data_IF_913954367393
#
_entry.id   IF_913954367393
#
_cell.length_a   1.000
_cell.length_b   1.000
_cell.length_c   1.000
_cell.angle_alpha   90.00
_cell.angle_beta   90.00
_cell.angle_gamma   90.00
#
_symmetry.space_group_name_H-M   'P 1'
#
loop_
_entity.id
_entity.type
_entity.pdbx_description
1 polymer ?
#
# COMPACT_ATOMS: atom_id res chain seq x y z
N UNK A 1 31.14 -52.00 -17.39
CA UNK A 1 30.52 -50.95 -17.87
C UNK A 1 29.31 -50.08 -17.06
N UNK A 2 29.67 -50.26 -16.16
CA UNK A 2 28.42 -49.81 -15.11
C UNK A 2 28.75 -48.67 -14.16
N UNK A 3 29.84 -47.48 -14.56
CA UNK A 3 30.54 -46.47 -13.70
C UNK A 3 29.41 -45.62 -14.38
N UNK A 4 29.00 -45.03 -15.37
CA UNK A 4 28.66 -43.64 -15.92
C UNK A 4 27.66 -43.11 -15.78
N UNK A 5 26.46 -44.37 -15.25
CA UNK A 5 24.88 -44.19 -14.77
C UNK A 5 24.76 -43.74 -13.51
N UNK A 6 25.75 -44.01 -12.61
CA UNK A 6 25.87 -43.23 -10.95
C UNK A 6 26.30 -42.17 -11.06
N UNK A 7 27.45 -41.74 -12.17
CA UNK A 7 28.32 -40.18 -11.89
C UNK A 7 27.02 -39.26 -12.32
N UNK A 8 26.50 -39.87 -13.85
CA UNK A 8 25.24 -38.66 -14.08
C UNK A 8 23.71 -38.47 -13.18
N UNK A 9 23.67 -39.67 -12.02
CA UNK A 9 22.79 -39.61 -11.00
C UNK A 9 23.25 -38.60 -9.93
N UNK A 10 24.20 -38.52 -10.29
CA UNK A 10 25.20 -37.57 -8.60
C UNK A 10 25.41 -36.75 -9.23
N UNK A 11 25.27 -36.21 -10.60
CA UNK A 11 25.72 -34.45 -10.76
C UNK A 11 23.85 -34.23 -11.18
N UNK A 12 22.76 -34.24 -11.48
CA UNK A 12 21.66 -34.21 -11.62
C UNK A 12 21.14 -34.05 -9.96
N UNK A 13 21.46 -34.81 -8.85
CA UNK A 13 21.11 -34.35 -7.83
C UNK A 13 21.43 -33.05 -7.16
N UNK A 14 22.50 -32.85 -7.49
CA UNK A 14 23.48 -31.35 -7.10
C UNK A 14 22.91 -30.28 -8.11
N UNK A 15 22.83 -30.67 -8.87
CA UNK A 15 22.27 -29.90 -9.74
C UNK A 15 20.67 -29.15 -9.58
N UNK A 16 19.74 -29.82 -9.42
CA UNK A 16 18.49 -29.88 -8.17
C UNK A 16 18.80 -29.42 -7.14
N UNK A 17 19.35 -29.82 -6.20
CA UNK A 17 19.57 -29.34 -5.68
C UNK A 17 19.75 -27.87 -5.23
N UNK A 18 20.90 -26.98 -6.06
CA UNK A 18 20.63 -25.54 -6.25
C UNK A 18 19.40 -24.80 -7.04
N UNK A 19 19.44 -25.67 -7.76
CA UNK A 19 18.53 -24.68 -8.93
C UNK A 19 16.98 -24.63 -8.00
N UNK A 20 15.89 -25.75 -7.21
CA UNK A 20 14.94 -25.61 -6.64
C UNK A 20 14.89 -24.65 -5.61
N UNK A 21 15.96 -24.18 -4.23
CA UNK A 21 15.94 -23.07 -3.68
C UNK A 21 16.04 -21.72 -4.80
N UNK A 22 16.43 -22.05 -5.83
CA UNK A 22 16.62 -20.61 -6.80
C UNK A 22 15.09 -20.42 -7.62
N UNK A 23 14.46 -21.08 -7.50
CA UNK A 23 13.03 -21.06 -8.05
C UNK A 23 11.98 -20.86 -7.25
N UNK A 24 12.46 -21.56 -5.81
CA UNK A 24 11.23 -20.82 -4.88
C UNK A 24 11.71 -19.63 -4.23
N UNK A 25 12.67 -19.02 -4.13
CA UNK A 25 13.20 -17.68 -4.39
C UNK A 25 12.45 -17.05 -5.18
N UNK A 26 12.52 -17.16 -6.31
CA UNK A 26 11.63 -16.04 -7.47
C UNK A 26 10.55 -16.18 -7.50
N UNK A 27 9.60 -17.70 -7.20
CA UNK A 27 8.49 -17.69 -6.80
C UNK A 27 7.85 -17.18 -6.20
N UNK A 28 8.34 -17.06 -4.35
CA UNK A 28 8.00 -15.46 -3.64
C UNK A 28 8.15 -14.44 -4.14
N UNK A 29 9.26 -13.99 -4.39
CA UNK A 29 9.34 -13.06 -5.01
C UNK A 29 7.95 -12.57 -6.00
N UNK A 30 8.19 -13.40 -7.01
CA UNK A 30 6.19 -12.97 -8.23
C UNK A 30 5.46 -13.06 -6.78
N UNK A 31 5.11 -14.04 -5.89
CA UNK A 31 3.78 -13.94 -5.45
C UNK A 31 3.38 -12.96 -4.49
N UNK A 32 4.41 -12.14 -4.10
CA UNK A 32 4.39 -11.11 -3.58
C UNK A 32 4.49 -9.72 -3.92
N UNK A 33 5.43 -9.87 -5.27
CA UNK A 33 4.72 -8.41 -6.12
C UNK A 33 3.13 -8.79 -6.80
N UNK A 34 2.62 -10.05 -7.27
CA UNK A 34 1.69 -9.91 -7.66
C UNK A 34 0.33 -9.37 -6.78
N UNK A 35 0.40 -9.80 -5.29
CA UNK A 35 -0.25 -9.41 -4.32
C UNK A 35 0.15 -7.87 -4.01
N UNK A 36 1.30 -7.46 -3.80
CA UNK A 36 1.00 -5.64 -3.97
C UNK A 36 0.21 -5.38 -4.88
N UNK A 37 0.50 -5.63 -6.19
CA UNK A 37 -0.20 -5.32 -7.19
C UNK A 37 -2.10 -5.31 -7.13
N UNK A 38 -2.15 -6.22 -7.08
CA UNK A 38 -3.30 -6.68 -6.04
C UNK A 38 -4.31 -5.07 -5.32
N UNK A 39 -3.76 -5.69 -4.23
CA UNK A 39 -3.66 -4.44 -3.26
C UNK A 39 -4.01 -2.61 -3.88
N UNK A 40 -2.82 -2.33 -4.25
CA UNK A 40 -2.75 -1.20 -5.17
C UNK A 40 -3.67 -1.57 -5.98
N UNK A 41 -3.96 -1.96 -6.63
CA UNK A 41 -5.22 -1.77 -7.78
C UNK A 41 -6.58 -1.41 -7.03
N UNK A 42 -6.98 -2.40 -6.11
CA UNK A 42 -7.87 -1.85 -4.94
C UNK A 42 -7.84 -0.59 -4.46
N UNK A 43 -6.82 -0.46 -4.09
CA UNK A 43 -6.82 1.02 -3.39
C UNK A 43 -6.61 2.09 -3.77
N UNK A 44 -6.16 1.92 -5.14
CA UNK A 44 -6.69 3.23 -6.55
C UNK A 44 -7.83 2.76 -6.32
N UNK A 45 -8.78 2.52 -6.25
CA UNK A 45 -10.25 2.75 -6.88
C UNK A 45 -11.07 3.09 -5.47
N UNK A 46 -10.26 2.44 -4.35
CA UNK A 46 -11.61 2.53 -3.05
C UNK A 46 -11.03 3.95 -2.75
N UNK A 47 -9.94 4.57 -2.50
CA UNK A 47 -9.17 5.42 -2.01
C UNK A 47 -9.95 6.71 -2.52
N UNK A 48 -10.24 7.66 -3.90
CA UNK A 48 -10.49 8.50 -4.54
C UNK A 48 -12.51 8.29 -3.82
N UNK A 49 -12.90 7.26 -3.77
CA UNK A 49 -14.53 7.55 -3.18
C UNK A 49 -14.17 7.23 -2.12
N UNK A 50 -13.64 7.32 -1.19
CA UNK A 50 -13.72 7.11 0.36
C UNK A 50 -13.61 8.39 0.33
N UNK A 51 -12.35 9.30 0.19
CA UNK A 51 -12.29 10.75 0.25
C UNK A 51 -13.29 11.70 -0.04
N UNK A 52 -13.89 11.30 -1.52
CA UNK A 52 -15.04 11.92 -1.86
C UNK A 52 -16.05 12.15 -1.24
N UNK A 53 -16.52 10.73 -0.73
CA UNK A 53 -17.72 10.41 0.16
C UNK A 53 -17.67 11.05 1.70
N UNK A 54 -16.68 10.70 2.19
CA UNK A 54 -16.61 10.97 3.56
C UNK A 54 -15.44 12.57 3.82
N UNK A 55 -14.71 12.44 2.78
CA UNK A 55 -13.62 14.33 3.00
C UNK A 55 -14.21 15.33 3.08
N UNK A 56 -15.26 15.27 2.19
CA UNK A 56 -16.18 16.86 2.31
C UNK A 56 -17.13 17.13 3.27
N UNK A 57 -17.75 15.85 4.13
CA UNK A 57 -18.88 16.29 4.76
C UNK A 57 -18.31 16.77 6.14
N UNK A 58 -17.24 16.67 6.57
CA UNK A 58 -16.20 17.36 7.83
C UNK A 58 -16.17 18.75 7.56
N UNK A 59 -17.26 19.84 8.44
CA UNK A 59 -16.52 21.17 8.29
C UNK A 59 -16.76 21.55 10.02
N UNK A 60 -15.21 22.00 10.16
CA UNK A 60 -14.51 22.79 11.29
C UNK A 60 -13.15 21.74 11.87
N UNK A 61 -12.83 21.98 12.57
CA UNK A 61 -11.18 21.59 13.20
C UNK A 61 -11.70 20.78 14.10
N UNK A 62 -12.48 20.50 14.37
CA UNK A 62 -12.66 18.70 15.20
C UNK A 62 -13.58 18.15 14.30
N UNK A 63 -14.24 18.41 12.91
CA UNK A 63 -14.45 17.52 12.08
C UNK A 63 -13.23 17.15 11.31
N UNK A 64 -12.30 17.89 10.93
CA UNK A 64 -11.09 17.11 9.95
C UNK A 64 -10.43 15.97 10.89
N UNK A 65 -10.22 15.77 11.81
CA UNK A 65 -9.94 14.75 12.45
C UNK A 65 -11.07 13.22 12.37
N UNK A 66 -12.32 13.98 12.76
CA UNK A 66 -13.40 12.91 11.96
C UNK A 66 -13.29 12.33 10.74
N UNK A 67 -13.42 13.04 9.73
CA UNK A 67 -13.40 12.91 7.99
C UNK A 67 -11.77 12.26 7.83
N UNK A 68 -10.65 12.41 8.58
CA UNK A 68 -9.71 11.07 8.35
C UNK A 68 -10.21 10.26 8.84
N UNK A 69 -10.85 9.98 9.91
CA UNK A 69 -11.19 8.70 10.64
C UNK A 69 -12.44 7.97 9.59
N UNK A 70 -13.43 8.39 8.83
CA UNK A 70 -14.36 8.23 8.44
C UNK A 70 -13.74 7.56 7.19
N UNK A 71 -12.93 8.29 6.55
CA UNK A 71 -12.55 7.72 5.02
C UNK A 71 -10.90 6.78 5.64
N UNK A 72 -9.75 6.48 6.49
CA UNK A 72 -9.72 5.30 6.86
C UNK A 72 -10.27 4.29 6.90
N UNK A 73 -11.83 4.40 7.75
CA UNK A 73 -12.57 3.38 8.26
C UNK A 73 -13.18 2.68 6.68
N UNK A 74 -13.44 3.94 5.93
CA UNK A 74 -14.30 3.20 4.92
C UNK A 74 -13.07 2.60 3.95
N UNK A 75 -11.94 2.87 3.76
CA UNK A 75 -11.00 2.41 2.64
C UNK A 75 -10.50 0.53 3.22
N UNK A 76 -10.64 0.54 4.92
CA UNK A 76 -9.53 -0.76 5.34
C UNK A 76 -11.23 -1.11 5.57
N UNK A 77 -12.81 -1.03 5.48
CA UNK A 77 -13.51 -1.91 5.28
C UNK A 77 -13.78 -2.25 3.58
N UNK A 78 -13.30 -1.71 3.26
CA UNK A 78 -13.35 -1.98 1.38
C UNK A 78 -12.42 -2.46 1.10
N UNK A 79 -11.45 -2.55 1.76
CA UNK A 79 -10.05 -3.93 1.50
C UNK A 79 -10.02 -4.60 2.10
N UNK A 80 -11.08 -4.79 3.00
CA UNK A 80 -11.59 -6.40 3.49
C UNK A 80 -10.54 -6.75 4.73
N UNK A 81 -10.44 -8.05 4.69
CA UNK A 81 -9.51 -8.93 5.77
C UNK A 81 -7.95 -9.17 4.62
N UNK A 82 -7.51 -7.85 3.97
CA UNK A 82 -6.13 -8.22 3.14
C UNK A 82 -5.19 -7.63 4.09
N UNK A 83 -4.06 -8.56 3.60
CA UNK A 83 -2.94 -8.12 4.69
C UNK A 83 -2.19 -6.58 4.27
N UNK A 84 -2.93 -5.40 4.73
CA UNK A 84 -2.44 -4.23 4.24
C UNK A 84 -2.70 -3.32 5.24
N UNK A 85 -2.04 -2.68 5.44
CA UNK A 85 -2.22 -1.12 6.48
C UNK A 85 -2.17 -0.09 5.89
N UNK A 86 -3.60 0.82 6.19
CA UNK A 86 -3.86 1.63 5.87
C UNK A 86 -4.26 3.15 6.49
N UNK A 87 -2.92 4.06 6.46
CA UNK A 87 -2.94 5.13 6.84
C UNK A 87 -3.20 6.57 6.24
N UNK A 88 -4.32 7.30 6.95
CA UNK A 88 -4.83 8.60 6.29
C UNK A 88 -4.58 9.66 6.94
N UNK A 89 -4.13 10.88 6.42
CA UNK A 89 -3.68 12.28 7.06
C UNK A 89 -4.26 13.19 6.13
N UNK A 90 -4.54 14.09 6.87
CA UNK A 90 -5.34 15.60 6.35
C UNK A 90 -4.16 16.56 6.44
N UNK A 91 -4.06 17.33 5.05
CA UNK A 91 -2.87 18.30 5.23
C UNK A 91 -3.68 19.62 4.73
N UNK A 92 -3.50 20.97 5.30
CA UNK A 92 -4.30 22.19 4.76
C UNK A 92 -3.22 22.57 3.24
N UNK A 93 -4.14 22.41 2.72
CA UNK A 93 -3.10 23.29 0.86
C UNK A 93 -2.81 24.51 1.46
N UNK A 94 -1.54 24.94 2.07
CA UNK A 94 -1.32 26.36 2.04
C UNK A 94 -1.18 26.69 0.62
N UNK A 95 -1.15 28.23 -0.14
CA UNK A 95 -0.56 28.37 -0.94
C UNK A 95 0.42 28.99 -1.04
N UNK A 96 1.71 28.81 -2.09
CA UNK A 96 2.86 28.66 -1.79
C UNK A 96 2.89 30.36 -2.03
N UNK A 97 3.81 31.11 -1.18
CA UNK A 97 3.78 31.91 -0.89
C UNK A 97 4.19 33.37 -1.73
N UNK A 98 3.20 33.52 -2.91
CA UNK A 98 3.36 34.79 -3.64
C UNK A 98 1.76 35.61 -3.45
N UNK A 99 2.74 36.88 -2.71
CA UNK A 99 1.59 37.73 -2.33
C UNK A 99 0.90 38.40 -3.81
N UNK A 100 -0.54 37.98 -3.68
CA UNK A 100 -1.05 39.12 -4.00
C UNK A 100 -2.16 38.09 -5.60
N UNK A 101 -2.66 36.76 -4.28
CA UNK A 101 -4.25 36.11 -4.85
C UNK A 101 -4.68 35.82 -3.85
N UNK A 102 -5.93 36.64 -3.83
CA UNK A 102 -7.02 36.08 -3.00
C UNK A 102 -7.27 34.83 -2.75
N UNK A 103 -7.04 34.95 -1.28
CA UNK A 103 -6.51 33.19 -0.48
C UNK A 103 -8.05 32.11 -0.91
N UNK A 104 -7.86 32.06 -1.93
CA UNK A 104 -9.19 30.61 -2.64
C UNK A 104 -8.94 29.51 -1.67
N UNK A 105 -7.44 29.44 -1.06
CA UNK A 105 -7.26 28.00 -0.67
C UNK A 105 -8.01 27.95 0.97
N UNK A 106 -8.60 29.09 1.73
CA UNK A 106 -9.62 28.59 2.57
C UNK A 106 -10.63 27.66 2.10
N UNK A 107 -10.16 26.44 2.80
CA UNK A 107 -11.47 25.39 2.39
C UNK A 107 -11.03 24.17 1.65
N UNK A 108 -9.60 24.32 1.00
CA UNK A 108 -8.82 23.07 0.43
C UNK A 108 -8.32 22.32 1.35
N UNK A 109 -8.38 21.20 1.12
CA UNK A 109 -7.72 20.12 2.09
C UNK A 109 -7.42 18.60 1.57
N UNK A 110 -5.70 18.63 1.31
CA UNK A 110 -5.28 17.31 1.42
C UNK A 110 -5.60 16.57 1.96
N UNK A 111 -6.03 14.76 1.29
CA UNK A 111 -6.22 13.78 1.86
C UNK A 111 -4.57 12.84 1.34
N UNK A 112 -4.28 12.66 2.16
CA UNK A 112 -2.74 11.56 1.59
C UNK A 112 -3.15 10.18 2.37
N UNK A 113 -3.38 9.69 1.26
CA UNK A 113 -4.11 7.96 1.71
C UNK A 113 -2.82 7.19 1.68
N UNK A 114 -2.45 6.38 2.19
CA UNK A 114 -1.05 5.66 2.59
C UNK A 114 -1.65 4.01 2.50
N UNK A 115 -0.64 3.29 1.47
CA UNK A 115 -1.41 1.39 1.91
C UNK A 115 0.15 1.21 2.04
N UNK A 116 0.36 0.32 3.19
CA UNK A 116 1.41 -0.28 3.49
C UNK A 116 1.45 -1.94 3.59
N UNK A 117 2.26 -2.41 2.75
CA UNK A 117 2.21 -3.82 2.46
C UNK A 117 3.18 -4.53 3.18
N UNK A 118 3.15 -5.87 3.92
CA UNK A 118 4.42 -6.65 4.44
C UNK A 118 4.57 -7.81 3.61
N UNK A 119 5.70 -8.08 3.12
CA UNK A 119 5.88 -9.18 2.14
C UNK A 119 5.84 -10.33 2.93
N UNK A 120 5.19 -11.54 2.30
CA UNK A 120 5.40 -12.47 3.12
C UNK A 120 6.95 -13.61 2.22
N UNK A 121 7.17 -14.45 3.72
CA UNK A 121 7.73 -14.13 4.49
C UNK A 121 8.02 -13.50 5.32
N UNK A 122 7.68 -12.66 6.57
CA UNK A 122 8.08 -11.76 7.20
C UNK A 122 9.45 -12.30 7.93
N UNK A 123 9.45 -13.15 8.45
CA UNK A 123 10.83 -13.85 9.00
C UNK A 123 11.11 -15.19 8.25
N UNK A 124 12.20 -15.47 7.94
CA UNK A 124 13.24 -16.87 7.73
C UNK A 124 13.74 -17.47 8.37
N UNK A 125 13.65 -18.68 9.05
CA UNK A 125 15.05 -19.14 9.77
C UNK A 125 15.88 -20.34 9.24
N UNK A 126 17.06 -19.98 8.57
CA UNK A 126 18.03 -21.23 8.15
C UNK A 126 19.41 -21.14 9.12
N UNK A 127 19.57 -22.46 9.08
CA UNK A 127 20.28 -22.89 10.40
C UNK A 127 20.07 -22.84 11.38
N UNK A 128 18.94 -22.56 12.14
CA UNK A 128 18.89 -21.86 13.72
C UNK A 128 19.45 -20.26 13.91
N UNK A 129 19.50 -19.49 12.58
CA UNK A 129 19.50 -18.22 12.87
C UNK A 129 18.18 -17.40 12.24
N UNK A 130 17.36 -16.95 13.08
CA UNK A 130 15.60 -16.13 12.66
C UNK A 130 16.56 -14.60 12.03
N UNK A 131 16.33 -14.75 10.65
CA UNK A 131 16.00 -13.28 9.76
C UNK A 131 14.85 -13.00 9.85
N UNK A 132 14.51 -11.43 10.23
CA UNK A 132 13.59 -10.88 10.32
C UNK A 132 13.71 -9.68 8.73
N UNK A 133 12.86 -9.87 7.98
CA UNK A 133 12.65 -8.99 6.93
C UNK A 133 11.62 -7.83 7.22
N UNK A 134 12.26 -6.57 8.10
CA UNK A 134 11.28 -5.52 8.69
C UNK A 134 11.26 -4.62 7.22
N UNK A 135 10.61 -5.05 5.82
CA UNK A 135 10.14 -4.38 4.48
C UNK A 135 8.68 -3.92 4.55
N UNK A 136 8.54 -3.00 4.52
CA UNK A 136 7.18 -2.25 4.38
C UNK A 136 7.06 -1.57 2.96
N UNK A 137 6.51 -2.52 1.90
CA UNK A 137 5.63 -1.64 0.92
C UNK A 137 5.33 -0.46 0.89
N UNK A 138 5.29 0.68 0.70
CA UNK A 138 4.38 1.85 0.97
C UNK A 138 4.33 2.40 -0.73
N UNK A 139 2.71 2.37 -0.51
CA UNK A 139 2.12 3.54 -1.83
C UNK A 139 1.61 4.35 -1.38
N UNK A 140 1.53 5.91 -2.08
CA UNK A 140 0.75 6.98 -1.80
C UNK A 140 0.36 7.60 -3.14
N UNK A 141 -1.02 8.04 -2.12
CA UNK A 141 -1.57 8.82 -2.96
C UNK A 141 -2.46 10.30 -2.01
N UNK A 142 -2.59 11.14 -2.87
CA UNK A 142 -2.88 12.51 -3.15
C UNK A 142 -3.96 12.86 -3.10
N UNK A 143 -5.49 13.19 -2.31
CA UNK A 143 -6.70 14.01 -3.24
C UNK A 143 -6.67 15.20 -3.19
N UNK A 144 -7.03 16.11 -3.50
CA UNK A 144 -7.35 17.21 -3.04
C UNK A 144 -9.05 17.51 -3.12
N UNK A 145 -9.32 17.78 -1.99
CA UNK A 145 -10.40 18.25 -2.36
C UNK A 145 -11.09 19.60 -1.37
N UNK A 146 -12.06 20.04 -2.58
CA UNK A 146 -12.90 21.57 -2.03
C UNK A 146 -13.85 21.81 -1.81
N UNK A 147 -14.24 22.16 -0.55
CA UNK A 147 -15.46 22.29 0.42
C UNK A 147 -16.59 22.96 -0.40
N UNK A 148 -15.73 23.74 -0.81
CA UNK A 148 -16.79 24.80 -1.33
C UNK A 148 -17.82 24.19 -2.34
N UNK A 149 -17.36 23.44 -3.10
CA UNK A 149 -18.16 22.77 -4.70
C UNK A 149 -18.88 21.69 -4.35
N UNK A 150 -18.82 21.40 -3.07
CA UNK A 150 -20.26 20.74 -2.22
C UNK A 150 -21.46 21.28 -2.03
N UNK A 151 -21.25 22.21 -2.08
CA UNK A 151 -22.49 23.18 -1.73
C UNK A 151 -23.68 23.49 -2.73
N UNK A 152 -23.26 23.61 -3.87
CA UNK A 152 -23.99 24.24 -5.22
C UNK A 152 -24.77 22.89 -5.71
N UNK A 153 -24.86 22.07 -5.40
CA UNK A 153 -26.17 21.12 -5.67
C UNK A 153 -27.56 20.72 -4.93
N UNK A 154 -28.24 21.94 -5.08
CA UNK A 154 -29.25 21.85 -4.91
C UNK A 154 -30.38 21.57 -5.69
#
# INVERSE_FOLDING_TARGET
>A
MSGSVREDAGQMAVELGVLVPVIVAVALVVANVLQFAELVSRFDRVAPDAVVLHGVSASGVSSELAGVAEVKSAIEQAMGEMPCEVAVRAEPVSGDGSEARIDLAVGTTRFVCELGYRPWPSSVQIAGVGFELPVIVRHERSFVVDRFRAAVVS
#
